data_IF_290097284948
#
_entry.id   IF_290097284948
#
_cell.length_a   1.000
_cell.length_b   1.000
_cell.length_c   1.000
_cell.angle_alpha   90.00
_cell.angle_beta   90.00
_cell.angle_gamma   90.00
#
_symmetry.space_group_name_H-M   'P 1'
#
loop_
_entity.id
_entity.type
_entity.pdbx_description
1 polymer ?
#
# COMPACT_ATOMS: atom_id res chain seq x y z
N UNK A 1 6.38 27.77 -26.51
CA UNK A 1 4.97 27.02 -26.33
C UNK A 1 6.06 25.70 -25.65
N UNK A 2 5.13 25.37 -24.26
CA UNK A 2 5.43 24.10 -24.05
C UNK A 2 4.30 23.09 -24.24
N UNK A 3 5.28 21.96 -25.59
CA UNK A 3 4.68 20.80 -25.61
C UNK A 3 3.53 20.24 -24.61
N UNK A 4 2.27 20.38 -24.65
CA UNK A 4 1.56 19.50 -24.20
C UNK A 4 1.51 17.67 -24.17
N UNK A 5 2.80 17.53 -22.68
CA UNK A 5 2.95 16.28 -22.64
C UNK A 5 1.73 15.12 -22.55
N UNK A 6 1.84 13.77 -24.15
CA UNK A 6 0.82 12.87 -23.53
C UNK A 6 0.33 12.50 -22.20
N UNK A 7 -1.00 12.57 -22.05
CA UNK A 7 -1.25 11.88 -20.39
C UNK A 7 -0.43 10.71 -20.01
N UNK A 8 -0.18 9.38 -20.91
CA UNK A 8 1.23 8.46 -20.55
C UNK A 8 2.25 8.95 -20.19
N UNK A 9 2.47 10.05 -20.86
CA UNK A 9 4.04 10.15 -20.30
C UNK A 9 4.07 10.75 -19.52
N UNK A 10 3.13 11.73 -19.29
CA UNK A 10 2.84 12.43 -17.93
C UNK A 10 2.98 11.11 -16.64
N UNK A 11 2.17 10.50 -16.91
CA UNK A 11 2.01 9.18 -15.75
C UNK A 11 3.47 8.48 -15.37
N UNK A 12 3.67 7.76 -16.79
CA UNK A 12 4.99 7.75 -16.42
C UNK A 12 6.49 8.39 -15.74
N UNK A 13 6.30 10.12 -16.06
CA UNK A 13 7.31 10.26 -15.54
C UNK A 13 7.22 10.69 -14.10
N UNK A 14 5.58 10.93 -13.77
CA UNK A 14 5.69 10.47 -12.18
C UNK A 14 5.54 9.50 -11.49
N UNK A 15 5.72 8.49 -11.90
CA UNK A 15 5.90 7.39 -11.39
C UNK A 15 7.57 6.89 -11.26
N UNK A 16 7.95 7.66 -11.99
CA UNK A 16 9.90 7.27 -12.02
C UNK A 16 9.76 7.79 -10.89
N UNK A 17 9.46 9.04 -10.52
CA UNK A 17 9.86 9.98 -9.52
C UNK A 17 9.39 8.85 -7.76
N UNK A 18 7.93 8.87 -8.07
CA UNK A 18 7.27 8.27 -7.01
C UNK A 18 8.49 6.90 -6.76
N UNK A 19 8.37 6.21 -7.43
CA UNK A 19 9.55 4.87 -7.67
C UNK A 19 10.64 5.32 -6.68
N UNK A 20 11.54 6.33 -7.13
CA UNK A 20 12.41 6.77 -6.70
C UNK A 20 12.69 6.79 -5.27
N UNK A 21 11.57 8.19 -5.06
CA UNK A 21 11.08 8.45 -3.97
C UNK A 21 11.04 7.42 -2.57
N UNK A 22 10.15 6.50 -2.79
CA UNK A 22 9.99 5.44 -2.19
C UNK A 22 10.85 4.15 -2.07
N UNK A 23 12.08 4.35 -3.23
CA UNK A 23 12.66 3.03 -2.99
C UNK A 23 14.19 3.83 -1.81
N UNK A 24 14.01 5.04 -1.84
CA UNK A 24 15.02 5.82 -0.76
C UNK A 24 13.99 5.73 0.52
N UNK A 25 12.84 6.01 0.72
CA UNK A 25 11.70 5.80 2.10
C UNK A 25 12.37 4.66 3.12
N UNK A 26 12.01 3.53 2.29
CA UNK A 26 11.71 2.08 2.12
C UNK A 26 13.34 1.72 2.60
N UNK A 27 14.41 2.21 2.23
CA UNK A 27 16.07 1.91 2.57
C UNK A 27 15.99 2.46 3.77
N UNK A 28 15.72 3.92 3.93
CA UNK A 28 15.70 4.23 5.16
C UNK A 28 15.01 3.52 6.65
N UNK A 29 13.62 2.97 6.37
CA UNK A 29 12.81 2.92 7.19
C UNK A 29 13.59 1.32 7.15
N UNK A 30 14.30 0.38 6.74
CA UNK A 30 14.74 -0.40 6.79
C UNK A 30 16.12 -0.81 7.02
N UNK A 31 17.44 0.26 7.12
CA UNK A 31 18.36 0.39 7.74
C UNK A 31 18.15 0.56 9.30
N UNK A 32 17.13 1.59 9.56
CA UNK A 32 16.65 2.00 11.03
C UNK A 32 15.92 0.71 11.65
N UNK A 33 15.29 0.02 11.41
CA UNK A 33 14.89 -0.74 11.43
C UNK A 33 15.81 -2.51 12.00
N UNK A 34 16.58 -2.38 10.85
CA UNK A 34 18.10 -3.03 11.30
C UNK A 34 18.94 -3.17 12.50
N UNK A 35 19.04 -1.45 12.89
CA UNK A 35 19.68 -1.27 13.63
C UNK A 35 18.89 -1.24 14.95
N UNK A 36 17.81 -1.00 15.14
CA UNK A 36 16.72 -1.03 15.77
C UNK A 36 16.91 -2.59 17.01
N UNK A 37 16.60 -3.54 15.65
CA UNK A 37 16.22 -4.94 16.22
C UNK A 37 17.80 -5.42 16.51
N UNK A 38 18.92 -5.25 15.93
CA UNK A 38 20.33 -5.56 16.62
C UNK A 38 20.58 -5.02 18.01
N UNK A 39 19.91 -3.92 18.49
CA UNK A 39 20.33 -3.20 19.90
C UNK A 39 19.40 -3.86 20.70
N UNK A 40 18.35 -4.35 20.54
CA UNK A 40 17.21 -4.89 20.82
C UNK A 40 17.18 -6.56 21.62
N UNK A 41 18.49 -6.86 21.55
CA UNK A 41 18.67 -8.15 22.10
C UNK A 41 18.43 -8.79 23.35
N UNK A 42 18.09 -7.65 24.18
CA UNK A 42 17.80 -8.07 25.31
C UNK A 42 16.38 -7.65 26.18
N UNK A 43 15.01 -6.88 25.35
CA UNK A 43 14.00 -6.52 25.83
C UNK A 43 12.94 -7.33 24.91
N UNK A 44 11.95 -7.61 25.78
CA UNK A 44 10.68 -7.91 25.66
C UNK A 44 9.87 -7.47 25.12
N UNK A 45 9.58 -6.46 25.20
CA UNK A 45 8.80 -4.90 24.32
C UNK A 45 9.50 -3.35 23.89
N UNK A 46 9.68 -3.96 22.63
CA UNK A 46 10.64 -2.39 22.06
C UNK A 46 9.19 -1.78 21.37
N UNK A 47 8.91 -0.74 21.48
CA UNK A 47 8.35 0.38 21.02
C UNK A 47 9.30 1.60 20.79
N UNK A 48 9.33 2.10 19.59
CA UNK A 48 10.07 2.59 18.92
C UNK A 48 9.63 3.89 17.79
N UNK A 49 9.26 5.44 18.20
CA UNK A 49 9.05 5.97 17.19
C UNK A 49 9.87 6.74 16.19
N UNK A 50 10.25 6.52 14.74
CA UNK A 50 10.90 6.94 14.29
C UNK A 50 10.33 8.24 13.36
N UNK A 51 10.68 9.37 13.16
CA UNK A 51 9.90 10.37 12.23
C UNK A 51 10.94 10.49 10.93
N UNK A 52 10.38 10.23 10.10
CA UNK A 52 11.51 10.53 8.47
C UNK A 52 10.83 11.49 7.47
N UNK A 53 11.39 12.58 7.76
CA UNK A 53 10.89 14.10 7.00
C UNK A 53 11.52 13.45 5.41
N UNK A 54 10.72 13.86 4.45
CA UNK A 54 10.80 13.40 3.17
C UNK A 54 10.32 15.23 2.52
N UNK A 55 11.22 15.79 1.99
CA UNK A 55 10.50 16.95 1.75
C UNK A 55 11.97 17.85 0.34
N UNK A 56 11.46 16.99 -0.72
CA UNK A 56 11.51 17.44 -2.05
C UNK A 56 10.94 18.29 -3.04
N UNK A 57 10.97 18.38 -3.90
CA UNK A 57 10.35 19.23 -5.05
C UNK A 57 9.12 18.55 -5.47
N UNK A 58 8.78 17.48 -5.40
CA UNK A 58 7.61 16.70 -5.81
C UNK A 58 6.51 16.29 -4.71
N UNK A 59 7.74 15.88 -3.61
CA UNK A 59 7.02 15.37 -2.31
C UNK A 59 7.14 16.07 -1.29
N UNK A 60 6.10 17.02 -0.53
CA UNK A 60 5.54 17.22 0.74
C UNK A 60 5.02 16.14 1.93
N UNK A 61 5.92 15.38 2.28
CA UNK A 61 5.43 14.24 3.23
C UNK A 61 6.56 14.27 4.47
N UNK A 62 6.00 13.93 5.56
CA UNK A 62 6.30 13.45 6.98
C UNK A 62 6.08 11.90 7.13
N UNK A 63 6.59 11.02 6.52
CA UNK A 63 6.65 9.36 7.07
C UNK A 63 7.53 9.39 8.70
N UNK A 64 6.00 9.10 9.37
CA UNK A 64 6.39 8.35 11.00
C UNK A 64 6.21 6.71 10.78
N UNK A 65 7.49 6.58 11.45
CA UNK A 65 7.26 4.46 11.49
C UNK A 65 7.34 4.36 13.18
N UNK A 66 6.57 3.70 13.69
CA UNK A 66 6.57 2.91 14.74
C UNK A 66 6.39 1.67 14.58
N UNK A 67 7.80 1.01 15.23
CA UNK A 67 7.94 -0.03 15.48
C UNK A 67 8.38 -1.03 16.39
N UNK A 68 7.58 -2.07 16.40
CA UNK A 68 7.73 -2.88 17.53
C UNK A 68 7.85 -4.69 17.36
N UNK A 69 8.35 -5.00 18.93
CA UNK A 69 8.80 -6.33 18.63
C UNK A 69 8.18 -6.84 19.03
N UNK A 70 7.41 -8.45 18.99
CA UNK A 70 6.57 -8.86 19.38
C UNK A 70 6.52 -10.34 18.19
N UNK A 71 6.37 -11.43 19.19
CA UNK A 71 6.07 -13.09 19.11
C UNK A 71 4.66 -13.62 18.90
N UNK A 72 3.94 -12.84 19.80
CA UNK A 72 2.25 -13.27 19.33
C UNK A 72 1.73 -12.36 18.41
N UNK A 73 0.73 -13.30 17.68
CA UNK A 73 -0.08 -12.60 16.58
C UNK A 73 -1.33 -11.83 17.31
N UNK A 74 -1.85 -11.41 18.91
CA UNK A 74 -2.72 -11.60 19.33
C UNK A 74 -2.60 -10.01 19.45
N UNK A 75 -1.49 -9.38 19.35
CA UNK A 75 -1.03 -8.05 19.26
C UNK A 75 -1.68 -7.39 18.06
N UNK A 76 -2.18 -7.73 17.22
CA UNK A 76 -2.58 -7.53 15.53
C UNK A 76 -4.18 -6.99 16.32
N UNK A 77 -4.77 -7.80 17.05
CA UNK A 77 -6.41 -7.24 17.33
C UNK A 77 -6.02 -6.17 18.68
N UNK A 78 -5.15 -6.10 19.26
CA UNK A 78 -5.00 -4.93 20.14
C UNK A 78 -4.64 -3.52 19.26
N UNK A 79 -4.21 -3.61 17.79
CA UNK A 79 -3.66 -2.45 17.39
C UNK A 79 -4.97 -2.53 16.25
N UNK A 80 -6.14 -3.16 16.10
CA UNK A 80 -7.38 -2.70 15.00
C UNK A 80 -6.95 -2.46 13.68
N UNK A 81 -5.79 -3.21 13.72
CA UNK A 81 -5.44 -3.21 11.87
C UNK A 81 -6.58 -3.33 11.03
N UNK A 82 -6.20 -2.45 10.10
CA UNK A 82 -7.56 -2.20 9.22
C UNK A 82 -7.38 -3.52 8.59
N UNK A 83 -6.58 -3.92 7.42
CA UNK A 83 -6.32 -5.38 6.84
C UNK A 83 -6.13 -5.99 7.41
N UNK A 84 -6.81 -6.62 8.52
CA UNK A 84 -6.35 -7.76 9.45
C UNK A 84 -6.25 -9.36 8.90
N UNK A 85 -7.36 -9.52 8.08
CA UNK A 85 -6.81 -10.91 7.72
C UNK A 85 -5.65 -11.30 7.21
N UNK A 86 -4.94 -10.18 6.25
CA UNK A 86 -4.20 -9.86 5.44
C UNK A 86 -3.15 -10.14 6.33
N UNK A 87 -3.16 -8.95 7.09
CA UNK A 87 -1.71 -8.90 8.34
C UNK A 87 -1.56 -10.15 8.81
N UNK A 88 -2.96 -10.63 10.02
CA UNK A 88 -2.82 -11.28 10.25
C UNK A 88 -1.97 -13.45 9.67
N UNK A 89 -2.42 -13.21 8.33
CA UNK A 89 -1.76 -14.18 7.66
C UNK A 89 0.03 -14.00 7.28
N UNK A 90 0.23 -12.53 7.33
CA UNK A 90 1.90 -12.10 7.01
C UNK A 90 2.13 -12.46 7.84
N UNK A 91 1.93 -12.08 9.36
CA UNK A 91 2.49 -12.66 10.56
C UNK A 91 2.76 -13.90 11.03
N UNK A 92 1.82 -14.48 10.54
CA UNK A 92 1.94 -15.96 10.79
C UNK A 92 2.80 -16.62 9.59
N UNK A 93 3.18 -16.38 8.95
CA UNK A 93 3.86 -17.11 7.68
C UNK A 93 4.94 -16.32 7.44
N UNK A 94 5.13 -14.72 7.44
CA UNK A 94 6.08 -13.88 7.40
C UNK A 94 6.80 -13.50 8.64
N UNK A 95 6.25 -13.69 9.98
CA UNK A 95 6.48 -12.52 10.92
C UNK A 95 6.61 -11.15 10.54
N UNK A 96 5.93 -10.48 9.97
CA UNK A 96 5.75 -9.35 10.08
C UNK A 96 4.27 -8.94 9.60
N UNK A 97 3.69 -7.87 10.60
CA UNK A 97 2.20 -7.16 9.78
C UNK A 97 2.49 -5.66 9.69
N UNK A 98 2.22 -5.02 8.80
CA UNK A 98 2.24 -3.73 8.23
C UNK A 98 0.91 -2.85 8.74
N UNK A 99 0.69 -1.77 8.94
CA UNK A 99 -0.11 -0.89 8.99
C UNK A 99 0.01 0.56 8.57
N UNK A 100 -0.69 1.57 7.86
CA UNK A 100 0.03 2.41 7.37
C UNK A 100 -1.84 3.38 7.25
N UNK A 101 -1.54 4.41 7.57
CA UNK A 101 -2.55 5.21 7.74
C UNK A 101 -2.12 6.81 7.32
N UNK A 102 -2.84 7.72 6.22
CA UNK A 102 -2.41 8.91 6.38
C UNK A 102 -3.29 9.79 7.08
N UNK A 103 -2.67 10.79 7.90
CA UNK A 103 -3.25 11.58 8.91
C UNK A 103 -3.09 13.08 8.33
N UNK A 104 -4.19 13.88 7.74
CA UNK A 104 -3.92 15.41 7.54
C UNK A 104 -4.48 16.19 8.84
N UNK A 105 -3.54 17.00 9.02
CA UNK A 105 -4.19 17.81 9.84
C UNK A 105 -4.76 19.07 9.65
N UNK A 106 -6.32 19.46 9.72
CA UNK A 106 -7.00 20.28 9.35
C UNK A 106 -6.81 21.73 9.24
N UNK A 107 -5.77 21.84 10.62
CA UNK A 107 -5.58 23.49 11.06
C UNK A 107 -4.29 23.84 10.46
N UNK A 108 -3.20 22.59 10.13
CA UNK A 108 -2.04 23.03 9.40
C UNK A 108 -1.98 22.79 8.38
N UNK A 109 -3.00 22.93 7.08
CA UNK A 109 -2.65 22.83 5.50
C UNK A 109 -1.59 22.12 4.89
N UNK A 110 -0.49 22.19 5.37
CA UNK A 110 0.80 21.73 4.82
C UNK A 110 1.65 20.60 4.52
N UNK A 111 1.63 19.40 5.61
CA UNK A 111 2.26 18.60 4.97
C UNK A 111 1.42 17.06 5.73
N UNK A 112 1.01 16.53 4.86
CA UNK A 112 0.55 15.77 4.85
C UNK A 112 1.36 14.23 5.70
N UNK A 113 0.98 13.94 6.78
CA UNK A 113 1.56 12.78 7.47
C UNK A 113 1.33 11.12 7.49
N UNK A 114 1.97 10.20 6.84
CA UNK A 114 2.35 9.08 6.48
C UNK A 114 2.79 8.10 8.25
N UNK A 115 1.51 7.49 8.96
CA UNK A 115 2.28 6.95 9.76
C UNK A 115 2.01 5.61 9.55
N UNK A 116 3.05 4.51 9.89
CA UNK A 116 3.12 3.33 9.46
C UNK A 116 3.50 2.30 10.89
N UNK A 117 2.73 1.70 10.89
CA UNK A 117 3.03 0.55 12.42
C UNK A 117 3.39 -0.55 11.61
N UNK A 118 4.76 -0.83 12.17
CA UNK A 118 4.96 -1.77 11.92
C UNK A 118 5.37 -3.47 12.90
N UNK A 119 4.88 -4.45 12.90
CA UNK A 119 5.00 -5.04 14.03
C UNK A 119 5.90 -6.62 13.38
N UNK A 120 6.79 -7.02 14.36
CA UNK A 120 7.64 -7.76 14.03
C UNK A 120 8.15 -8.55 14.65
N UNK A 121 8.03 -10.04 14.58
CA UNK A 121 8.49 -11.01 15.02
C UNK A 121 10.41 -10.96 15.11
N UNK A 122 11.01 -10.80 15.59
CA UNK A 122 12.19 -10.78 15.66
C UNK A 122 13.23 -11.97 15.58
N UNK A 123 12.62 -13.52 15.72
CA UNK A 123 13.08 -14.47 15.22
C UNK A 123 13.30 -15.09 13.67
N UNK A 124 12.15 -14.30 13.12
CA UNK A 124 11.82 -14.49 11.60
C UNK A 124 12.69 -13.45 10.41
N UNK A 125 13.12 -12.33 11.18
CA UNK A 125 13.46 -11.35 10.62
C UNK A 125 14.26 -11.21 9.23
N UNK A 126 15.53 -12.27 9.38
CA UNK A 126 16.73 -12.12 8.41
C UNK A 126 16.01 -12.82 7.41
N UNK A 127 15.19 -13.85 7.56
CA UNK A 127 14.69 -14.38 6.86
C UNK A 127 13.83 -14.49 5.31
N UNK A 128 13.18 -13.31 5.96
CA UNK A 128 11.92 -12.12 5.60
C UNK A 128 11.92 -10.89 4.87
N UNK A 129 13.34 -10.21 4.87
CA UNK A 129 13.58 -9.25 4.53
C UNK A 129 13.11 -8.39 3.24
N UNK A 130 13.37 -9.43 2.28
CA UNK A 130 12.21 -9.63 0.80
C UNK A 130 11.21 -9.24 0.72
N UNK A 131 10.63 -9.65 1.35
CA UNK A 131 8.96 -9.83 1.15
C UNK A 131 8.76 -8.36 2.10
N UNK A 132 9.13 -8.23 2.96
CA UNK A 132 9.10 -7.25 4.06
C UNK A 132 9.22 -5.41 3.03
N UNK A 133 10.70 -5.50 2.25
CA UNK A 133 11.00 -4.66 1.66
C UNK A 133 9.61 -4.61 0.48
N UNK A 134 8.94 -5.65 0.21
CA UNK A 134 8.33 -5.05 -1.16
C UNK A 134 6.81 -4.83 -0.87
N UNK A 135 6.30 -5.18 0.87
CA UNK A 135 5.60 -4.49 1.54
C UNK A 135 5.56 -3.30 2.02
N UNK A 136 6.50 -3.04 1.94
CA UNK A 136 7.01 -1.28 2.47
C UNK A 136 6.95 -0.46 1.31
N UNK A 137 7.34 -1.15 -0.18
CA UNK A 137 6.81 -0.25 -1.46
C UNK A 137 5.45 -0.57 -1.95
N UNK A 138 5.16 -1.24 -1.50
CA UNK A 138 3.56 -1.19 -1.90
C UNK A 138 2.56 -0.37 -1.20
N UNK A 139 2.79 -0.46 0.65
CA UNK A 139 2.04 0.10 1.46
C UNK A 139 2.36 1.84 1.33
N UNK A 140 3.61 2.33 1.67
CA UNK A 140 4.40 3.93 1.28
C UNK A 140 3.82 4.57 0.05
N UNK A 141 3.56 3.82 -1.31
CA UNK A 141 2.98 4.06 -2.82
C UNK A 141 1.75 4.18 -2.49
N UNK A 142 0.76 3.39 -1.70
CA UNK A 142 -0.67 3.33 -1.66
C UNK A 142 -0.86 4.52 -0.80
N UNK A 143 -0.30 4.67 0.28
CA UNK A 143 -0.72 6.26 1.01
C UNK A 143 0.45 7.37 0.27
N UNK A 144 1.03 7.40 0.10
CA UNK A 144 1.67 8.41 -1.15
C UNK A 144 0.55 9.08 -2.07
N UNK A 145 -0.20 7.98 -2.73
CA UNK A 145 -0.91 8.29 -3.81
C UNK A 145 -2.34 9.11 -3.16
N UNK A 146 -2.87 8.45 -1.78
CA UNK A 146 -3.72 9.30 -0.62
C UNK A 146 -2.97 10.60 -0.89
N UNK A 147 -1.61 11.49 -0.81
CA UNK A 147 -1.43 12.80 -0.25
C UNK A 147 -2.12 13.34 -1.85
N UNK A 148 -1.71 12.67 -3.00
CA UNK A 148 -1.95 13.10 -4.11
C UNK A 148 -4.14 13.21 -4.58
N UNK A 149 -4.29 12.97 -3.77
CA UNK A 149 -5.84 12.98 -4.12
C UNK A 149 -6.70 14.49 -3.18
N UNK A 150 -5.61 14.22 -2.36
CA UNK A 150 -6.31 15.99 -1.57
C UNK A 150 -4.76 16.82 -1.05
N UNK A 151 -5.77 18.07 -0.93
CA UNK A 151 -4.57 18.86 -0.18
C UNK A 151 -3.24 19.35 -1.04
N UNK A 152 -2.28 20.14 -0.59
CA UNK A 152 -1.33 20.52 -1.59
C UNK A 152 -0.86 19.89 -2.43
N UNK A 153 -0.56 18.53 -1.99
CA UNK A 153 -0.24 17.86 -3.35
C UNK A 153 -1.36 17.00 -4.27
N UNK A 154 -2.20 17.32 -4.58
CA UNK A 154 -2.99 17.15 -5.08
C UNK A 154 -3.17 17.18 -6.63
N UNK A 155 -3.20 16.00 -7.52
CA UNK A 155 -3.48 15.96 -8.91
C UNK A 155 -4.91 15.99 -9.43
N UNK A 156 -4.66 16.65 -10.52
CA UNK A 156 -6.31 16.81 -11.23
C UNK A 156 -7.04 15.77 -11.43
N UNK A 157 -6.58 14.87 -11.79
CA UNK A 157 -7.50 13.25 -12.29
C UNK A 157 -7.02 12.30 -11.52
N UNK A 158 -6.82 12.45 -10.10
CA UNK A 158 -6.72 11.57 -8.86
C UNK A 158 -8.16 11.56 -8.73
N UNK A 159 -9.27 10.61 -7.73
CA UNK A 159 -10.16 10.15 -7.64
C UNK A 159 -10.23 11.40 -6.48
N UNK A 160 -11.14 11.36 -5.99
CA UNK A 160 -11.50 12.52 -4.80
C UNK A 160 -12.04 11.45 -3.60
N UNK A 161 -11.29 11.34 -2.37
CA UNK A 161 -11.62 11.07 -0.98
C UNK A 161 -12.98 10.66 -1.36
N UNK A 162 -13.20 9.82 -0.70
CA UNK A 162 -14.98 9.93 -0.20
C UNK A 162 -15.40 10.56 0.98
N UNK A 163 -16.80 10.76 1.91
CA UNK A 163 -16.50 11.29 2.62
C UNK A 163 -16.42 9.92 4.01
N UNK A 164 -16.25 10.62 5.06
CA UNK A 164 -15.93 9.87 6.37
C UNK A 164 -17.34 9.14 6.69
N UNK A 165 -17.77 9.01 6.27
CA UNK A 165 -19.45 7.94 6.75
C UNK A 165 -19.62 7.16 5.44
N UNK A 166 -19.00 7.67 4.22
CA UNK A 166 -19.55 6.42 3.53
C UNK A 166 -18.41 5.30 3.28
N UNK A 167 -16.71 5.53 3.92
CA UNK A 167 -15.85 5.02 4.26
C UNK A 167 -16.42 3.70 5.38
N UNK A 168 -16.80 4.34 6.57
CA UNK A 168 -17.24 3.85 7.57
C UNK A 168 -18.61 2.23 7.31
N UNK A 169 -19.55 2.89 6.34
CA UNK A 169 -20.83 2.28 5.95
C UNK A 169 -20.16 0.88 4.77
N UNK A 170 -18.96 1.11 4.03
CA UNK A 170 -18.56 0.33 3.34
C UNK A 170 -19.04 -1.31 3.19
N UNK A 171 -18.08 -1.72 4.45
CA UNK A 171 -17.82 -2.69 4.33
C UNK A 171 -16.47 -2.88 3.80
N UNK A 172 -16.06 -4.33 3.95
CA UNK A 172 -14.64 -5.32 2.89
C UNK A 172 -14.91 -4.51 1.71
N UNK A 173 -16.05 -5.10 1.33
CA UNK A 173 -16.39 -4.90 -0.21
C UNK A 173 -16.53 -3.99 -0.70
N UNK A 174 -17.31 -2.57 -0.05
CA UNK A 174 -17.61 -1.47 -0.47
C UNK A 174 -16.01 -0.88 -0.47
N UNK A 175 -15.06 -0.58 0.82
CA UNK A 175 -14.32 0.21 0.87
C UNK A 175 -13.01 -0.63 -0.42
N UNK A 176 -12.84 -1.64 -0.62
CA UNK A 176 -11.76 -2.51 -2.19
C UNK A 176 -12.82 -1.62 -3.27
N UNK A 177 -13.84 -1.30 -3.22
CA UNK A 177 -14.48 -0.65 -4.77
C UNK A 177 -14.40 1.10 -4.66
N UNK A 178 -14.05 1.47 -3.43
CA UNK A 178 -13.74 2.87 -3.57
C UNK A 178 -12.89 3.53 -4.58
N UNK A 179 -13.14 4.11 -5.50
CA UNK A 179 -12.59 4.52 -6.72
C UNK A 179 -11.03 5.22 -6.74
N UNK A 180 -11.09 6.02 -4.89
CA UNK A 180 -9.49 6.25 -4.19
C UNK A 180 -9.31 5.53 -3.88
N UNK A 181 -9.50 4.29 -3.23
CA UNK A 181 -8.58 3.20 -2.46
C UNK A 181 -8.43 2.20 -3.98
N UNK A 182 -9.40 2.07 -4.94
CA UNK A 182 -8.60 1.31 -6.14
C UNK A 182 -7.43 2.08 -6.35
N UNK A 183 -7.69 3.41 -6.80
CA UNK A 183 -6.40 3.88 -7.27
C UNK A 183 -5.41 3.50 -6.91
N UNK A 184 -5.18 4.10 -5.34
CA UNK A 184 -4.29 3.51 -4.48
C UNK A 184 -3.96 2.28 -4.33
N UNK A 185 -4.48 1.09 -4.21
CA UNK A 185 -4.25 -0.02 -4.18
C UNK A 185 -3.35 -0.35 -5.30
N UNK A 186 -3.83 0.03 -6.26
CA UNK A 186 -3.18 -0.61 -8.11
C UNK A 186 -2.22 0.03 -8.29
N UNK A 187 -1.85 1.30 -7.82
CA UNK A 187 -0.27 1.80 -7.89
C UNK A 187 0.58 0.85 -7.03
N UNK A 188 -0.02 1.04 -5.93
CA UNK A 188 1.02 0.32 -5.01
C UNK A 188 1.15 -1.05 -5.18
N UNK A 189 0.26 -1.94 -5.82
CA UNK A 189 0.49 -3.43 -5.91
C UNK A 189 1.11 -3.15 -7.53
N UNK A 190 1.13 -2.26 -8.28
CA UNK A 190 1.94 -1.48 -9.54
C UNK A 190 3.58 -1.96 -9.47
N UNK A 191 3.70 -1.12 -8.48
CA UNK A 191 4.97 -0.41 -8.23
C UNK A 191 5.71 -2.13 -7.82
N UNK A 192 5.19 -2.53 -6.84
CA UNK A 192 5.53 -4.01 -6.34
C UNK A 192 5.46 -4.49 -7.65
N UNK A 193 4.59 -5.46 -8.37
CA UNK A 193 4.33 -6.05 -8.97
C UNK A 193 6.07 -6.10 -9.81
N UNK A 194 6.45 -4.64 -10.71
CA UNK A 194 7.18 -4.58 -11.03
C UNK A 194 8.36 -4.60 -11.01
N UNK A 195 8.55 -4.78 -9.42
CA UNK A 195 10.23 -4.57 -8.47
C UNK A 195 10.31 -5.77 -8.07
N UNK A 196 8.90 -6.79 -8.33
CA UNK A 196 8.87 -8.83 -8.13
C UNK A 196 9.50 -9.42 -9.22
N UNK A 197 9.12 -8.10 -10.58
CA UNK A 197 8.97 -9.15 -11.80
C UNK A 197 8.02 -10.29 -12.00
N UNK A 198 6.42 -10.06 -10.90
CA UNK A 198 5.79 -11.03 -11.11
C UNK A 198 4.26 -10.06 -11.55
N UNK A 199 3.44 -11.30 -12.41
CA UNK A 199 1.99 -10.42 -13.34
C UNK A 199 1.34 -9.85 -11.32
N UNK A 200 0.24 -9.03 -12.10
CA UNK A 200 0.21 -7.82 -10.89
C UNK A 200 -1.40 -8.53 -10.71
N UNK A 201 -1.69 -9.31 -11.26
CA UNK A 201 -3.21 -10.04 -10.79
C UNK A 201 -2.57 -11.02 -10.21
N UNK A 202 -1.09 -11.79 -10.20
CA UNK A 202 -1.05 -12.79 -8.72
C UNK A 202 -0.51 -11.68 -7.48
N UNK A 203 -0.40 -10.74 -7.57
CA UNK A 203 -0.55 -9.75 -6.39
C UNK A 203 -1.75 -9.50 -5.69
N UNK A 204 -2.71 -9.46 -6.68
CA UNK A 204 -4.17 -9.14 -5.98
C UNK A 204 -4.56 -10.24 -6.00
N UNK A 205 -4.60 -11.60 -6.08
CA UNK A 205 -4.59 -12.51 -6.03
C UNK A 205 -4.46 -12.40 -4.33
N UNK A 206 -3.13 -12.69 -3.99
CA UNK A 206 -2.78 -13.03 -3.12
C UNK A 206 -3.21 -11.84 -1.85
N UNK A 207 -3.04 -11.10 -2.16
CA UNK A 207 -3.98 -9.81 -1.06
C UNK A 207 -5.20 -10.34 -0.72
N UNK A 208 -6.11 -10.67 -1.71
CA UNK A 208 -7.78 -10.47 -1.56
C UNK A 208 -8.06 -12.01 -1.00
N UNK A 209 -7.53 -13.00 -1.35
CA UNK A 209 -7.75 -14.41 -1.00
C UNK A 209 -8.07 -14.94 0.29
N UNK A 210 -6.96 -14.36 1.22
CA UNK A 210 -7.34 -13.76 2.44
C UNK A 210 -8.55 -13.35 3.16
N UNK A 211 -9.47 -12.61 2.81
CA UNK A 211 -10.68 -12.02 3.24
C UNK A 211 -11.46 -12.85 2.18
N UNK A 212 -11.27 -13.63 0.88
CA UNK A 212 -12.61 -14.78 1.26
C UNK A 212 -12.52 -16.39 1.97
N UNK A 213 -10.94 -16.35 2.46
CA UNK A 213 -11.39 -17.63 3.29
C UNK A 213 -11.58 -17.07 4.56
N UNK A 214 -11.34 -15.90 5.08
CA UNK A 214 -12.14 -15.49 6.67
C UNK A 214 -13.87 -15.40 6.39
N UNK A 215 -14.25 -15.83 4.64
CA UNK A 215 -15.48 -14.95 5.06
C UNK A 215 -15.80 -13.56 5.30
N UNK A 216 -15.07 -12.65 5.34
CA UNK A 216 -15.40 -11.33 4.38
C UNK A 216 -15.38 -11.05 3.84
N UNK A 217 -15.14 -11.53 2.71
CA UNK A 217 -15.35 -11.63 0.82
C UNK A 217 -16.50 -12.73 0.41
N UNK A 218 -17.44 -12.91 -0.13
CA UNK A 218 -18.29 -13.77 -1.12
C UNK A 218 -17.23 -13.88 -2.49
N UNK A 219 -17.09 -15.15 -3.27
CA UNK A 219 -16.73 -15.19 -4.17
C UNK A 219 -17.23 -14.01 -5.17
N UNK A 220 -18.45 -14.07 -5.06
CA UNK A 220 -18.66 -12.97 -6.02
C UNK A 220 -18.43 -11.24 -6.09
N UNK A 221 -18.18 -10.92 -4.59
CA UNK A 221 -17.61 -9.48 -4.54
C UNK A 221 -15.78 -9.84 -4.85
N UNK A 222 -15.02 -10.72 -4.35
CA UNK A 222 -13.91 -11.13 -4.84
C UNK A 222 -13.72 -11.03 -6.20
N UNK A 223 -14.68 -11.55 -7.41
CA UNK A 223 -14.87 -11.30 -8.80
C UNK A 223 -14.95 -9.28 -9.17
N UNK A 224 -15.87 -8.93 -8.60
CA UNK A 224 -15.70 -7.74 -8.83
C UNK A 224 -14.76 -6.75 -8.55
N UNK A 225 -14.31 -6.99 -7.30
CA UNK A 225 -12.69 -6.56 -6.94
C UNK A 225 -11.88 -6.48 -7.97
N UNK A 226 -11.34 -7.94 -8.03
CA UNK A 226 -10.52 -8.54 -9.11
C UNK A 226 -10.94 -7.03 -10.26
N UNK A 227 -12.26 -7.51 -10.79
CA UNK A 227 -12.44 -7.10 -12.33
C UNK A 227 -12.13 -5.33 -12.28
N UNK A 228 -12.68 -4.90 -10.84
CA UNK A 228 -12.31 -3.36 -10.78
C UNK A 228 -10.75 -3.15 -11.10
N UNK A 229 -9.83 -3.90 -10.24
CA UNK A 229 -8.51 -3.19 -10.59
C UNK A 229 -7.71 -3.90 -11.24
N UNK A 230 -8.32 -4.78 -12.26
CA UNK A 230 -7.26 -5.14 -13.54
C UNK A 230 -7.93 -3.86 -14.37
N UNK A 231 -9.51 -3.33 -14.26
CA UNK A 231 -9.89 -2.17 -15.54
C UNK A 231 -9.26 -1.23 -15.06
N UNK A 232 -8.80 -0.61 -13.89
CA UNK A 232 -8.17 0.23 -13.37
C UNK A 232 -6.44 0.17 -13.54
N UNK A 233 -5.74 -1.33 -13.67
CA UNK A 233 -4.76 -1.34 -14.30
C UNK A 233 -4.44 -0.88 -15.68
N UNK A 234 -4.97 -1.67 -16.61
CA UNK A 234 -5.17 -1.96 -17.46
C UNK A 234 -5.68 -0.21 -18.20
N UNK A 235 -6.04 0.55 -18.12
CA UNK A 235 -6.21 1.70 -18.02
C UNK A 235 -5.28 2.82 -17.64
N UNK A 236 -4.90 2.77 -16.35
CA UNK A 236 -3.60 3.61 -16.24
C UNK A 236 -1.93 2.90 -16.33
N UNK A 237 -2.20 1.88 -16.32
CA UNK A 237 -0.70 1.12 -16.70
C UNK A 237 -1.06 -0.14 -17.40
N UNK A 238 -0.89 0.81 -18.79
CA UNK A 238 -1.05 -0.23 -19.80
C UNK A 238 0.37 -1.16 -20.29
N UNK A 239 1.18 -1.16 -19.66
CA UNK A 239 2.43 -1.79 -19.97
C UNK A 239 2.40 -3.04 -18.70
N UNK A 240 1.36 -3.01 -17.75
CA UNK A 240 1.11 -4.09 -16.29
C UNK A 240 1.43 -5.54 -16.92
N UNK A 241 2.12 -5.94 -16.74
CA UNK A 241 2.26 -7.65 -16.98
C UNK A 241 0.88 -8.66 -15.98
N UNK A 242 0.13 -9.05 -16.73
CA UNK A 242 -1.17 -10.16 -16.03
C UNK A 242 -0.97 -11.21 -16.65
N UNK A 243 -1.12 -11.90 -15.91
CA UNK A 243 -1.37 -13.78 -16.07
C UNK A 243 -2.32 -14.52 -16.56
N UNK A 244 -3.09 -13.50 -16.93
CA UNK A 244 -4.36 -13.79 -17.86
C UNK A 244 -4.28 -13.59 -18.84
N UNK A 245 -4.87 -14.54 -19.73
CA UNK A 245 -4.96 -14.74 -21.47
C UNK A 245 -5.74 -13.31 -22.22
N UNK A 246 -5.71 -12.64 -23.40
CA UNK A 246 -6.37 -12.02 -23.60
C UNK A 246 -7.85 -12.08 -23.80
N UNK A 247 -8.06 -13.25 -23.57
CA UNK A 247 -9.86 -13.59 -23.87
C UNK A 247 -10.30 -13.19 -22.49
N UNK A 248 -9.57 -13.84 -21.58
CA UNK A 248 -10.09 -13.84 -20.30
C UNK A 248 -10.18 -11.98 -19.90
N UNK A 249 -9.18 -11.16 -19.92
CA UNK A 249 -8.88 -9.69 -19.80
C UNK A 249 -9.82 -9.14 -20.67
N UNK A 250 -10.53 -9.43 -21.96
CA UNK A 250 -11.51 -9.02 -22.16
C UNK A 250 -13.19 -9.11 -22.17
N UNK A 251 -12.93 -10.27 -21.66
CA UNK A 251 -14.42 -11.26 -20.54
C UNK A 251 -14.47 -9.92 -19.52
N UNK A 252 -13.53 -9.89 -18.52
CA UNK A 252 -13.33 -8.96 -17.88
C UNK A 252 -13.83 -7.19 -18.22
N UNK A 253 -12.95 -7.25 -19.23
CA UNK A 253 -13.30 -5.34 -19.47
C UNK A 253 -15.14 -5.46 -19.66
N UNK A 254 -15.52 -6.29 -20.59
CA UNK A 254 -16.76 -5.88 -21.12
C UNK A 254 -17.83 -6.46 -20.10
N UNK A 255 -17.62 -6.64 -18.85
CA UNK A 255 -18.67 -7.31 -18.14
C UNK A 255 -18.87 -6.23 -16.65
N UNK A 256 -18.02 -4.74 -16.94
CA UNK A 256 -18.15 -3.82 -15.96
C UNK A 256 -18.82 -2.71 -17.12
#
# INVERSE_FOLDING_TARGET
>A
MKELKSFNQFVNENLESTVSFVDSCVSDVLSNLLKEVKNSESSKEYNKLTTLEYNDDEYKVDIEVEFRLDQSPDILNDLHFNSLPWEEINFKRYGFAIDANMIINKEDLIIPKIVITLILNPNVLPKLYQELKYRLIDIITHELNHTQQIGINRRPFNARPSDHKTREKAGVFGYLVLPEEVESMVEGMYVRSKKQNVPIDKIFDKYLMPFVMSNKLTKEEYIKVLQTWIYCTLENYPDAKLSLDDEKIRKIVNSI
#
